data_IF_922861002019
#
_entry.id   IF_922861002019
#
_cell.length_a   1.000
_cell.length_b   1.000
_cell.length_c   1.000
_cell.angle_alpha   90.00
_cell.angle_beta   90.00
_cell.angle_gamma   90.00
#
_symmetry.space_group_name_H-M   'P 1'
#
loop_
_entity.id
_entity.type
_entity.pdbx_description
1 polymer ?
#
# COMPACT_ATOMS: atom_id res chain seq x y z
N UNK A 1 -24.79 -88.57 21.13
CA UNK A 1 -25.84 -87.48 22.47
C UNK A 1 -25.76 -85.84 21.53
N UNK A 2 -26.71 -85.36 21.22
CA UNK A 2 -27.78 -85.12 21.63
C UNK A 2 -27.67 -83.77 21.87
N UNK A 3 -27.99 -81.98 21.00
CA UNK A 3 -28.92 -82.01 20.80
C UNK A 3 -28.46 -80.48 20.95
N UNK A 4 -29.55 -79.76 19.92
CA UNK A 4 -30.18 -79.19 19.80
C UNK A 4 -30.23 -77.61 19.87
N UNK A 5 -30.43 -77.14 18.65
CA UNK A 5 -30.30 -75.64 17.76
C UNK A 5 -32.13 -74.84 19.14
N UNK A 6 -32.00 -73.87 18.94
CA UNK A 6 -33.30 -73.06 18.87
C UNK A 6 -32.94 -71.42 18.19
N UNK A 7 -33.06 -71.89 17.17
CA UNK A 7 -33.15 -70.59 15.67
C UNK A 7 -34.09 -69.11 16.62
N UNK A 8 -33.73 -67.98 17.41
CA UNK A 8 -34.92 -67.14 17.70
C UNK A 8 -35.08 -65.98 16.79
N UNK A 9 -35.57 -65.78 16.21
CA UNK A 9 -36.52 -65.72 14.87
C UNK A 9 -36.37 -64.09 15.53
N UNK A 10 -35.63 -63.12 14.67
CA UNK A 10 -35.63 -61.80 15.34
C UNK A 10 -37.16 -60.69 14.56
N UNK A 11 -38.22 -60.88 15.19
CA UNK A 11 -39.23 -59.80 14.33
C UNK A 11 -38.86 -58.78 14.74
N UNK A 12 -38.30 -58.18 13.61
CA UNK A 12 -38.04 -56.62 13.44
C UNK A 12 -40.13 -55.92 13.01
N UNK A 13 -40.11 -55.33 13.91
CA UNK A 13 -41.44 -54.71 14.24
C UNK A 13 -41.62 -53.60 13.02
N UNK A 14 -42.88 -53.13 12.06
CA UNK A 14 -42.79 -52.27 11.34
C UNK A 14 -43.55 -51.19 11.77
N UNK A 15 -43.29 -50.39 12.58
CA UNK A 15 -43.69 -49.31 13.41
C UNK A 15 -42.44 -48.42 13.80
N UNK A 16 -41.54 -48.13 12.91
CA UNK A 16 -40.70 -47.46 13.32
C UNK A 16 -41.39 -45.59 12.92
N UNK A 17 -41.63 -44.53 13.24
CA UNK A 17 -41.95 -43.29 12.85
C UNK A 17 -41.20 -43.10 11.76
N UNK A 18 -41.03 -43.06 10.61
CA UNK A 18 -40.92 -42.03 9.62
C UNK A 18 -40.04 -40.84 9.80
N UNK A 19 -38.84 -40.71 10.05
CA UNK A 19 -38.35 -39.65 10.52
C UNK A 19 -38.14 -38.80 9.71
N UNK A 20 -38.83 -37.41 10.62
CA UNK A 20 -39.13 -35.95 9.35
C UNK A 20 -37.68 -35.85 8.58
N UNK A 21 -38.08 -35.88 7.45
CA UNK A 21 -37.66 -35.70 5.92
C UNK A 21 -37.15 -34.28 6.52
N UNK A 22 -35.70 -33.78 6.86
CA UNK A 22 -35.07 -33.07 6.95
C UNK A 22 -35.33 -31.95 5.34
N UNK A 23 -36.12 -31.21 5.43
CA UNK A 23 -36.30 -30.03 4.87
C UNK A 23 -34.75 -29.80 4.05
N UNK A 24 -34.00 -30.22 2.88
CA UNK A 24 -32.72 -29.81 2.12
C UNK A 24 -33.00 -28.26 2.15
N UNK A 25 -32.83 -27.89 3.34
CA UNK A 25 -32.79 -26.24 3.27
C UNK A 25 -31.70 -25.90 1.81
N UNK A 26 -31.91 -25.70 0.85
CA UNK A 26 -31.19 -24.88 -0.31
C UNK A 26 -30.00 -24.55 -0.05
N UNK A 27 -29.15 -25.15 -0.12
CA UNK A 27 -27.94 -24.73 -0.13
C UNK A 27 -27.52 -23.09 -0.22
N UNK A 28 -27.24 -22.10 0.65
CA UNK A 28 -27.20 -20.51 -0.20
C UNK A 28 -26.18 -20.87 -1.12
N UNK A 29 -26.68 -20.18 -2.19
CA UNK A 29 -25.84 -20.01 -3.61
C UNK A 29 -24.67 -19.07 -3.48
N UNK A 30 -23.72 -19.61 -3.93
CA UNK A 30 -22.61 -19.27 -3.62
C UNK A 30 -22.36 -17.75 -4.44
N UNK A 31 -22.00 -16.79 -3.19
CA UNK A 31 -22.07 -15.42 -3.93
C UNK A 31 -21.38 -15.06 -5.32
N UNK A 32 -21.75 -13.88 -6.02
CA UNK A 32 -21.23 -13.73 -7.58
C UNK A 32 -19.37 -13.06 -7.15
N UNK A 33 -18.60 -14.08 -7.82
CA UNK A 33 -17.17 -13.26 -7.84
C UNK A 33 -16.84 -11.97 -7.45
N UNK A 34 -17.69 -11.30 -8.30
CA UNK A 34 -17.67 -9.42 -8.38
C UNK A 34 -18.15 -8.83 -6.75
N UNK A 35 -19.29 -9.90 -6.33
CA UNK A 35 -19.75 -9.41 -5.20
C UNK A 35 -18.69 -9.60 -4.32
N UNK A 36 -18.21 -10.97 -4.28
CA UNK A 36 -16.90 -11.75 -3.26
C UNK A 36 -15.87 -10.73 -3.14
N UNK A 37 -15.50 -10.12 -3.98
CA UNK A 37 -14.50 -9.31 -4.78
C UNK A 37 -14.52 -8.01 -4.04
N UNK A 38 -16.50 -7.52 -3.67
CA UNK A 38 -16.68 -6.42 -3.17
C UNK A 38 -16.57 -5.75 -1.73
N UNK A 39 -17.00 -7.32 -1.64
CA UNK A 39 -17.02 -7.83 -0.03
C UNK A 39 -15.54 -7.82 0.96
N UNK A 40 -14.76 -8.25 -0.27
CA UNK A 40 -13.35 -8.17 0.37
C UNK A 40 -12.61 -6.93 0.31
N UNK A 41 -12.79 -6.08 -0.51
CA UNK A 41 -11.88 -4.63 -1.06
C UNK A 41 -12.81 -3.92 0.54
N UNK A 42 -13.79 -3.73 0.52
CA UNK A 42 -14.77 -3.24 1.77
C UNK A 42 -14.13 -3.61 2.97
N UNK A 43 -14.29 -4.55 3.37
CA UNK A 43 -13.27 -5.36 4.91
C UNK A 43 -12.31 -4.78 4.70
N UNK A 44 -11.00 -5.21 3.69
CA UNK A 44 -9.86 -4.92 3.53
C UNK A 44 -9.43 -3.42 3.75
N UNK A 45 -10.40 -2.46 3.28
CA UNK A 45 -10.72 -0.76 3.29
C UNK A 45 -10.47 -0.67 4.75
N UNK A 46 -11.91 -1.02 5.50
CA UNK A 46 -12.16 -1.09 6.60
C UNK A 46 -11.36 -1.00 8.09
N UNK A 47 -10.50 -2.73 7.82
CA UNK A 47 -9.83 -2.72 8.20
C UNK A 47 -8.25 -2.17 8.09
N UNK A 48 -8.29 -1.58 7.19
CA UNK A 48 -6.73 -0.58 7.39
C UNK A 48 -6.87 0.70 7.96
N UNK A 49 -8.17 1.16 7.34
CA UNK A 49 -8.25 2.51 7.71
C UNK A 49 -8.62 2.99 9.19
N UNK A 50 -9.23 1.88 10.08
CA UNK A 50 -9.41 1.63 11.32
C UNK A 50 -8.32 0.90 12.28
N UNK A 51 -7.05 0.71 11.46
CA UNK A 51 -5.76 0.28 12.07
C UNK A 51 -5.10 1.20 12.90
N UNK A 52 -3.94 1.01 13.70
CA UNK A 52 -2.93 1.52 14.66
C UNK A 52 -1.80 2.55 13.69
N UNK A 53 -1.84 2.02 12.74
CA UNK A 53 -1.11 2.72 11.19
C UNK A 53 -1.95 4.26 11.09
N UNK A 54 -3.30 3.82 10.81
CA UNK A 54 -3.75 5.51 10.35
C UNK A 54 -3.84 6.27 11.44
N UNK A 55 -3.82 5.99 12.78
CA UNK A 55 -3.46 7.19 14.32
C UNK A 55 -2.06 7.56 14.14
N UNK A 56 -0.89 6.52 13.72
CA UNK A 56 0.40 6.88 13.24
C UNK A 56 0.71 8.08 11.84
N UNK A 57 -0.22 7.55 10.86
CA UNK A 57 -0.23 8.58 9.71
C UNK A 57 -0.40 10.01 10.15
N UNK A 58 -2.08 9.86 10.29
CA UNK A 58 -2.48 10.82 11.35
C UNK A 58 -1.54 11.79 12.65
N UNK A 59 -0.95 11.09 13.54
CA UNK A 59 0.30 11.74 14.12
C UNK A 59 1.40 12.39 13.41
N UNK A 60 1.87 11.74 12.89
CA UNK A 60 2.81 12.19 11.57
C UNK A 60 2.77 13.45 10.96
N UNK A 61 1.25 13.60 10.09
CA UNK A 61 0.76 14.25 9.55
C UNK A 61 0.78 15.92 10.52
N UNK A 62 0.04 15.69 11.86
CA UNK A 62 -0.06 16.85 12.57
C UNK A 62 1.29 17.57 13.27
N UNK A 63 2.37 16.32 13.16
CA UNK A 63 3.64 16.54 13.90
C UNK A 63 4.63 17.93 12.46
N UNK A 64 4.67 17.52 11.56
CA UNK A 64 4.75 17.59 10.69
C UNK A 64 4.09 19.16 10.01
N UNK A 65 2.87 19.09 10.04
CA UNK A 65 1.94 20.39 10.39
C UNK A 65 2.69 21.30 11.41
N UNK A 66 2.87 21.11 12.43
CA UNK A 66 3.58 21.77 13.64
C UNK A 66 5.04 22.56 13.00
N UNK A 67 6.11 21.32 11.97
CA UNK A 67 7.21 21.80 12.03
C UNK A 67 6.76 23.10 10.70
N UNK A 68 5.81 23.14 9.72
CA UNK A 68 5.31 23.52 8.75
C UNK A 68 4.39 25.49 9.45
N UNK A 69 3.74 25.06 10.82
CA UNK A 69 3.64 26.62 11.20
C UNK A 69 4.54 27.03 11.99
N UNK A 70 5.93 26.27 12.49
CA UNK A 70 7.49 26.75 12.76
C UNK A 70 7.92 27.56 11.69
N UNK A 71 8.03 26.77 10.76
CA UNK A 71 8.63 27.38 9.58
C UNK A 71 7.93 28.85 9.10
N UNK A 72 6.57 28.99 9.17
CA UNK A 72 5.79 30.00 8.41
C UNK A 72 6.24 31.38 9.27
N UNK A 73 6.79 31.65 10.84
CA UNK A 73 7.20 31.87 11.45
C UNK A 73 8.57 32.79 10.86
N UNK A 74 8.97 32.79 10.37
CA UNK A 74 10.28 32.86 9.67
C UNK A 74 10.44 34.57 8.84
N UNK A 75 11.63 35.22 8.97
CA UNK A 75 11.15 36.44 8.29
C UNK A 75 11.53 37.11 6.67
N UNK A 76 11.35 35.58 6.12
CA UNK A 76 11.19 35.99 4.91
C UNK A 76 10.73 34.26 4.24
N UNK A 77 9.28 34.26 4.12
CA UNK A 77 8.67 32.45 3.75
C UNK A 77 8.92 33.11 2.10
N UNK A 78 9.44 32.03 1.71
CA UNK A 78 8.98 32.16 0.44
C UNK A 78 8.68 31.26 -0.38
N UNK A 79 7.90 30.61 -1.12
CA UNK A 79 7.55 29.73 -1.79
C UNK A 79 8.18 28.47 -2.26
N UNK A 80 9.39 28.99 -2.71
CA UNK A 80 10.69 27.83 -3.28
C UNK A 80 11.25 27.42 -2.29
N UNK A 81 11.71 28.36 -0.59
CA UNK A 81 12.18 27.86 0.31
C UNK A 81 11.23 26.80 0.86
N UNK A 82 9.53 27.11 0.93
CA UNK A 82 8.66 26.00 1.48
C UNK A 82 8.81 24.54 0.68
N UNK A 83 9.08 24.66 -0.90
CA UNK A 83 9.08 23.37 -1.28
C UNK A 83 10.64 22.93 -0.98
N UNK A 84 11.64 23.61 -1.02
CA UNK A 84 12.70 23.16 -0.97
C UNK A 84 13.25 22.46 0.65
N UNK A 85 12.63 23.20 1.46
CA UNK A 85 12.94 23.58 2.97
C UNK A 85 12.00 22.03 3.61
N UNK A 86 10.98 21.81 3.44
CA UNK A 86 10.16 21.40 3.99
C UNK A 86 8.96 20.49 2.69
N UNK A 87 8.74 20.25 1.97
CA UNK A 87 7.90 19.45 1.13
C UNK A 87 9.30 18.52 0.37
N UNK A 88 10.13 18.82 0.00
CA UNK A 88 10.98 17.54 -0.70
C UNK A 88 11.70 16.87 0.57
N UNK A 89 12.17 17.29 1.97
CA UNK A 89 12.33 16.83 2.34
C UNK A 89 11.49 15.96 3.36
N UNK A 90 10.64 16.57 3.78
CA UNK A 90 9.71 16.06 4.77
C UNK A 90 8.28 15.60 4.18
N UNK A 91 7.83 15.94 3.38
CA UNK A 91 6.76 15.51 2.76
C UNK A 91 7.32 14.18 1.94
N UNK A 92 8.37 14.32 0.57
CA UNK A 92 8.58 13.88 -0.02
C UNK A 92 9.48 12.72 0.20
N UNK A 93 10.42 12.54 0.76
CA UNK A 93 11.34 12.24 1.79
C UNK A 93 10.85 10.87 2.94
N UNK A 94 9.67 11.65 3.58
CA UNK A 94 9.61 10.95 4.55
C UNK A 94 8.07 10.56 4.90
N UNK A 95 7.19 11.10 4.49
CA UNK A 95 5.59 10.87 5.27
C UNK A 95 5.15 10.13 4.19
N UNK A 96 5.92 10.67 2.65
CA UNK A 96 5.00 9.69 1.59
C UNK A 96 5.33 8.18 1.63
N UNK A 97 6.75 7.78 1.73
CA UNK A 97 7.35 6.64 1.98
C UNK A 97 6.62 5.71 2.99
N UNK A 98 7.16 6.87 4.23
CA UNK A 98 5.81 5.92 5.25
C UNK A 98 3.93 5.83 5.53
N UNK A 99 3.48 6.62 4.48
CA UNK A 99 2.28 5.97 4.51
C UNK A 99 2.06 4.60 3.44
N UNK A 100 2.90 4.96 2.65
CA UNK A 100 2.84 3.69 1.68
C UNK A 100 4.01 2.60 2.33
N UNK A 101 4.71 2.71 3.25
CA UNK A 101 4.84 1.28 4.44
C UNK A 101 3.80 0.78 4.85
N UNK A 102 3.03 1.73 5.37
CA UNK A 102 2.36 1.33 6.76
C UNK A 102 1.23 0.94 5.66
N UNK A 103 0.57 1.49 4.71
CA UNK A 103 -0.40 0.15 4.20
C UNK A 103 -0.43 -1.08 3.43
N UNK A 104 0.92 -0.87 2.86
CA UNK A 104 1.51 -1.70 1.28
C UNK A 104 2.01 -2.79 1.93
N UNK A 105 2.48 -2.66 2.97
CA UNK A 105 3.75 -3.94 4.18
C UNK A 105 3.09 -4.70 4.55
N UNK A 106 1.83 -3.49 5.39
CA UNK A 106 0.83 -4.46 5.97
C UNK A 106 -0.92 -5.60 5.55
N UNK A 107 -0.79 -4.62 4.46
CA UNK A 107 -1.91 -5.45 3.94
C UNK A 107 -2.04 -6.89 3.60
N UNK A 108 -0.87 -7.23 3.41
CA UNK A 108 -0.68 -9.14 3.19
C UNK A 108 0.18 -9.44 4.51
N UNK A 109 1.20 -8.61 4.77
CA UNK A 109 2.37 -8.93 5.78
C UNK A 109 1.63 -8.38 7.14
N UNK A 110 0.80 -8.02 7.73
CA UNK A 110 -0.30 -8.03 8.68
C UNK A 110 -0.92 -9.22 9.13
N UNK A 111 -1.73 -9.53 7.76
CA UNK A 111 -2.42 -10.73 7.64
C UNK A 111 -1.78 -11.48 7.92
N UNK A 112 -0.29 -12.25 7.73
CA UNK A 112 0.32 -13.23 7.67
C UNK A 112 0.69 -13.08 9.36
N UNK A 113 1.51 -12.17 10.16
CA UNK A 113 1.64 -12.05 11.26
C UNK A 113 0.52 -12.08 12.41
N UNK A 114 -0.52 -11.96 12.33
CA UNK A 114 -1.46 -12.50 12.85
C UNK A 114 -2.58 -13.64 12.21
N UNK A 115 -1.92 -14.09 11.31
CA UNK A 115 -2.03 -15.81 11.13
C UNK A 115 -3.36 -15.47 10.45
N UNK A 116 -4.21 -14.30 10.19
CA UNK A 116 -5.36 -14.38 9.82
C UNK A 116 -5.27 -14.81 7.75
N UNK A 117 -4.07 -14.82 7.37
CA UNK A 117 -4.14 -14.82 5.49
C UNK A 117 -4.44 -16.52 5.24
N UNK A 118 -4.90 -17.23 6.23
CA UNK A 118 -5.38 -19.10 5.99
C UNK A 118 -6.68 -18.81 5.77
N UNK A 119 -7.17 -18.10 6.36
CA UNK A 119 -8.97 -18.04 6.04
C UNK A 119 -9.25 -17.10 4.84
N UNK A 120 -8.32 -16.83 4.55
CA UNK A 120 -8.84 -15.63 2.93
C UNK A 120 -8.45 -16.88 1.76
N UNK A 121 -7.35 -17.90 2.34
CA UNK A 121 -6.33 -18.71 1.05
C UNK A 121 -7.73 -19.33 1.17
N UNK A 122 -8.19 -20.04 2.28
CA UNK A 122 -9.42 -21.11 1.75
C UNK A 122 -10.83 -20.56 1.09
N UNK A 123 -10.80 -19.05 1.31
CA UNK A 123 -12.22 -18.52 0.40
C UNK A 123 -12.14 -18.93 -0.87
N UNK A 124 -12.70 -19.33 -2.00
CA UNK A 124 -13.23 -19.42 -3.01
C UNK A 124 -13.13 -18.66 -4.12
N UNK A 125 -12.18 -17.80 -3.87
CA UNK A 125 -11.51 -16.72 -4.59
C UNK A 125 -10.12 -17.19 -5.26
N UNK A 126 -10.31 -16.96 -6.69
CA UNK A 126 -9.06 -16.87 -6.83
C UNK A 126 -7.68 -16.15 -6.28
N UNK A 127 -6.37 -16.49 -6.18
CA UNK A 127 -4.98 -15.32 -5.30
C UNK A 127 -4.77 -15.01 -6.59
N UNK A 128 -4.66 -14.64 -7.74
CA UNK A 128 -4.46 -12.75 -8.02
C UNK A 128 -5.80 -12.13 -8.03
N UNK A 129 -7.15 -12.71 -8.24
CA UNK A 129 -8.48 -11.77 -7.84
C UNK A 129 -7.78 -10.94 -6.37
N UNK A 130 -7.66 -12.01 -5.18
CA UNK A 130 -7.23 -11.54 -4.08
C UNK A 130 -6.38 -9.90 -3.90
N UNK A 131 -5.20 -10.57 -4.56
CA UNK A 131 -3.72 -9.81 -4.61
C UNK A 131 -4.56 -8.52 -5.02
N UNK A 132 -5.24 -8.70 -6.59
CA UNK A 132 -5.64 -7.18 -6.98
C UNK A 132 -6.51 -6.30 -6.22
N UNK A 133 -7.14 -7.10 -5.67
CA UNK A 133 -8.17 -6.49 -4.77
C UNK A 133 -8.04 -5.67 -3.48
N UNK A 134 -6.57 -6.13 -2.90
CA UNK A 134 -6.04 -5.67 -1.54
C UNK A 134 -4.75 -4.35 -2.20
N UNK A 135 -4.26 -4.64 -3.40
CA UNK A 135 -3.50 -3.81 -4.19
C UNK A 135 -4.40 -2.75 -4.48
N UNK A 136 -5.45 -2.64 -5.03
CA UNK A 136 -6.57 -1.20 -5.25
C UNK A 136 -6.90 -0.98 -3.53
N UNK A 137 -7.00 -1.53 -2.92
CA UNK A 137 -7.39 -0.71 -1.47
C UNK A 137 -6.19 -0.47 -1.04
N UNK A 138 -5.00 -0.87 -0.96
CA UNK A 138 -3.60 -0.10 -0.76
C UNK A 138 -3.56 1.24 -1.26
N UNK A 139 -3.75 1.24 -2.73
CA UNK A 139 -3.39 2.37 -3.37
C UNK A 139 -4.36 3.79 -2.98
N UNK A 140 -5.59 2.96 -3.00
CA UNK A 140 -6.43 4.10 -2.22
C UNK A 140 -6.27 4.82 -1.38
N UNK A 141 -5.73 4.34 -0.18
CA UNK A 141 -5.53 4.92 0.77
C UNK A 141 -4.44 5.23 0.91
N UNK A 142 -3.12 4.93 0.33
CA UNK A 142 -2.06 5.58 0.07
C UNK A 142 -1.88 6.61 -0.38
N UNK A 143 -3.13 7.04 -1.31
CA UNK A 143 -3.17 7.75 -2.68
C UNK A 143 -3.58 8.99 -1.20
N UNK A 144 -4.99 8.67 -1.11
CA UNK A 144 -5.61 9.35 -0.09
C UNK A 144 -4.94 9.82 1.09
N UNK A 145 -4.14 9.55 1.95
CA UNK A 145 -3.28 9.92 2.86
C UNK A 145 -2.55 10.98 2.39
N UNK A 146 -2.07 10.51 1.57
CA UNK A 146 -0.59 11.25 0.85
C UNK A 146 -1.24 12.92 0.41
N UNK A 147 -2.50 12.76 -0.57
CA UNK A 147 -3.32 13.87 -0.79
C UNK A 147 -3.52 14.72 0.30
N UNK A 148 -4.38 14.14 1.21
CA UNK A 148 -4.76 14.73 2.54
C UNK A 148 -3.71 15.32 3.67
N UNK A 149 -2.35 14.69 3.40
CA UNK A 149 -1.21 15.39 4.18
C UNK A 149 -1.06 16.38 3.22
N UNK A 150 -0.25 16.55 2.01
CA UNK A 150 -0.03 17.59 1.07
C UNK A 150 -1.06 18.63 1.00
N UNK A 151 -2.60 18.69 1.40
CA UNK A 151 -3.00 19.78 1.38
C UNK A 151 -3.36 20.63 2.61
N UNK A 152 -3.12 19.41 3.80
CA UNK A 152 -2.91 20.17 5.41
C UNK A 152 -1.73 20.78 5.16
N UNK A 153 0.14 20.24 5.02
CA UNK A 153 0.52 21.00 4.79
C UNK A 153 0.57 22.06 4.29
N UNK A 154 -0.04 22.09 3.04
CA UNK A 154 -0.03 23.15 1.77
C UNK A 154 -0.95 24.76 2.43
N UNK A 155 -2.27 23.75 2.78
CA UNK A 155 -3.06 24.74 3.48
C UNK A 155 -2.35 25.50 4.76
N UNK A 156 -1.58 24.94 5.31
CA UNK A 156 -0.93 25.46 7.16
C UNK A 156 0.07 26.46 6.92
N UNK A 157 0.70 26.36 4.99
CA UNK A 157 1.85 26.93 4.91
C UNK A 157 1.43 28.72 4.21
N UNK A 158 -0.50 28.58 3.73
CA UNK A 158 -0.67 29.93 3.42
C UNK A 158 -0.82 29.87 1.82
N UNK A 159 -0.73 31.47 1.45
CA UNK A 159 -0.13 31.32 0.23
C UNK A 159 0.58 30.68 -0.67
N UNK A 160 1.97 30.51 0.50
CA UNK A 160 3.37 29.89 -0.13
C UNK A 160 2.71 28.36 -0.82
N UNK A 161 1.95 27.71 0.27
CA UNK A 161 1.44 26.13 -0.34
C UNK A 161 0.37 26.26 -1.28
N UNK A 162 0.01 27.45 -1.74
CA UNK A 162 -1.09 27.36 -2.59
C UNK A 162 -0.27 27.62 -4.18
N UNK A 163 0.82 28.13 -4.24
CA UNK A 163 1.45 27.96 -5.29
C UNK A 163 2.42 26.66 -5.72
N UNK A 164 2.53 25.87 -4.35
CA UNK A 164 3.46 24.82 -4.71
C UNK A 164 3.28 24.01 -4.68
N UNK A 165 1.82 23.72 -4.50
CA UNK A 165 0.47 22.92 -4.43
C UNK A 165 0.47 21.84 -6.00
N UNK A 166 0.71 22.69 -6.99
CA UNK A 166 0.59 22.36 -8.63
C UNK A 166 1.34 21.54 -8.71
N UNK A 167 2.72 21.81 -8.71
CA UNK A 167 3.94 21.52 -8.88
C UNK A 167 3.90 19.81 -8.15
N UNK A 168 3.50 19.80 -6.89
CA UNK A 168 3.37 18.59 -6.07
C UNK A 168 2.63 17.60 -6.39
N UNK A 169 1.36 17.71 -6.62
CA UNK A 169 0.13 16.80 -6.52
C UNK A 169 0.12 15.60 -7.49
N UNK A 170 0.59 16.20 -8.60
CA UNK A 170 0.68 14.33 -9.64
C UNK A 170 1.79 13.94 -9.16
N UNK A 171 3.18 14.59 -8.83
CA UNK A 171 4.24 13.74 -8.56
C UNK A 171 4.14 12.57 -6.97
N UNK A 172 2.93 13.23 -6.58
CA UNK A 172 2.81 12.73 -5.51
C UNK A 172 1.96 11.54 -5.90
N UNK A 173 0.73 11.58 -6.25
CA UNK A 173 0.12 10.23 -6.65
C UNK A 173 0.66 9.15 -7.47
N UNK A 174 1.69 9.55 -8.37
CA UNK A 174 2.54 8.60 -8.39
C UNK A 174 3.56 7.93 -7.70
N UNK A 175 4.09 8.85 -6.87
CA UNK A 175 5.23 8.37 -6.12
C UNK A 175 4.18 7.59 -5.19
N UNK A 176 3.14 7.53 -4.17
CA UNK A 176 2.28 7.00 -3.89
C UNK A 176 1.56 5.92 -4.29
N UNK A 177 1.51 5.40 -5.47
CA UNK A 177 1.47 4.36 -6.22
C UNK A 177 2.37 3.46 -6.44
N UNK A 178 3.22 4.12 -6.75
CA UNK A 178 4.53 3.27 -7.06
C UNK A 178 4.82 2.06 -5.48
N UNK A 179 5.06 3.28 -4.69
CA UNK A 179 5.92 3.18 -3.16
C UNK A 179 4.55 2.16 -2.94
N UNK A 180 3.13 2.04 -2.75
CA UNK A 180 2.60 1.24 -2.46
C UNK A 180 2.23 -0.21 -2.63
N UNK A 181 2.42 -0.32 -4.28
CA UNK A 181 2.45 -1.43 -4.84
C UNK A 181 4.34 -2.36 -3.94
N UNK A 182 5.09 -1.22 -4.05
CA UNK A 182 6.54 -1.99 -3.89
C UNK A 182 6.48 -2.38 -2.77
N UNK A 183 6.14 -1.92 -1.75
CA UNK A 183 5.83 -2.13 -0.63
C UNK A 183 4.93 -3.60 -0.05
N UNK A 184 3.59 -3.28 -0.92
CA UNK A 184 2.83 -4.33 -1.12
C UNK A 184 3.61 -6.16 -1.79
N UNK A 185 4.16 -5.88 -2.62
CA UNK A 185 5.32 -6.77 -3.15
C UNK A 185 6.24 -7.07 -1.75
N UNK A 186 6.63 -6.44 -1.18
CA UNK A 186 7.66 -6.68 -0.11
C UNK A 186 7.02 -7.34 1.00
N UNK A 187 5.87 -7.07 1.25
CA UNK A 187 5.07 -7.34 2.14
C UNK A 187 4.26 -8.98 1.92
N UNK A 188 4.25 -9.37 0.52
CA UNK A 188 3.89 -10.47 -0.21
C UNK A 188 4.89 -11.58 0.18
N UNK A 189 6.11 -11.27 -0.52
CA UNK A 189 7.52 -11.69 -0.72
C UNK A 189 8.30 -12.16 0.54
N UNK A 190 8.03 -11.31 1.73
CA UNK A 190 9.26 -12.15 2.96
C UNK A 190 7.95 -11.93 4.16
N UNK A 191 8.53 -12.73 5.18
CA UNK A 191 7.75 -13.38 6.54
C UNK A 191 7.67 -11.64 7.23
N UNK A 192 8.96 -10.63 6.96
CA UNK A 192 8.68 -9.71 8.20
C UNK A 192 8.98 -8.53 7.12
N UNK A 193 8.19 -8.31 5.77
CA UNK A 193 7.26 -7.30 5.28
C UNK A 193 7.67 -6.11 5.61
N UNK A 194 7.43 -5.51 6.32
CA UNK A 194 7.06 -4.16 6.93
C UNK A 194 9.03 -3.98 7.57
N UNK A 195 9.61 -4.79 8.20
CA UNK A 195 11.00 -4.39 8.23
C UNK A 195 11.50 -4.30 7.39
N UNK A 196 11.55 -5.55 6.29
CA UNK A 196 11.94 -5.05 4.76
C UNK A 196 12.13 -3.98 4.03
N UNK A 197 10.53 -3.60 4.44
CA UNK A 197 9.81 -1.94 3.39
C UNK A 197 10.70 -0.93 4.22
N UNK A 198 10.84 -0.91 5.56
CA UNK A 198 11.60 0.09 6.47
C UNK A 198 13.42 -0.15 5.85
N UNK A 199 14.07 -1.53 5.79
CA UNK A 199 15.15 -1.41 5.61
C UNK A 199 15.14 -0.47 3.89
N UNK A 200 14.57 -1.23 3.09
CA UNK A 200 14.29 -0.25 1.77
C UNK A 200 14.34 0.95 1.74
N UNK A 201 13.76 1.66 2.46
CA UNK A 201 13.28 2.91 2.37
C UNK A 201 14.56 3.36 2.75
N UNK A 202 15.20 3.34 4.39
CA UNK A 202 16.07 3.18 4.71
C UNK A 202 17.55 3.67 3.57
N UNK A 203 17.60 2.00 3.51
CA UNK A 203 18.87 2.16 2.26
C UNK A 203 18.93 2.93 1.20
N UNK A 204 17.99 2.46 0.49
CA UNK A 204 17.82 2.86 -0.84
C UNK A 204 17.12 4.51 -1.01
N UNK A 205 16.35 4.86 -0.47
CA UNK A 205 15.61 5.74 -0.48
C UNK A 205 16.58 7.00 0.71
N UNK A 206 17.06 6.77 1.68
CA UNK A 206 17.35 8.07 2.37
C UNK A 206 19.11 7.78 1.82
N UNK A 207 19.90 6.72 1.81
CA UNK A 207 20.75 6.97 1.44
C UNK A 207 21.58 6.79 -0.06
N UNK A 208 21.32 5.84 -0.78
CA UNK A 208 21.26 6.28 -2.57
C UNK A 208 20.81 7.16 -2.66
N UNK A 209 19.34 7.91 -2.24
CA UNK A 209 19.30 9.30 -2.95
C UNK A 209 19.92 10.19 -2.35
N UNK A 210 20.83 10.06 -1.64
CA UNK A 210 21.75 11.34 -1.08
C UNK A 210 22.93 11.17 -1.95
N UNK A 211 23.72 9.94 -2.38
CA UNK A 211 24.98 9.45 -3.05
C UNK A 211 24.70 10.98 -4.66
N UNK A 212 25.43 11.43 -5.18
CA UNK A 212 25.42 11.94 -6.43
C UNK A 212 25.54 10.78 -7.41
N UNK A 213 25.35 11.17 -8.93
CA UNK A 213 25.39 10.06 -9.77
C UNK A 213 24.56 9.28 -9.72
N UNK A 214 24.65 8.77 -10.90
CA UNK A 214 23.52 7.61 -11.92
C UNK A 214 23.14 6.95 -10.35
N UNK A 215 23.55 6.71 -9.27
CA UNK A 215 22.86 5.27 -8.35
C UNK A 215 21.50 6.01 -7.88
N UNK A 216 21.25 7.16 -7.80
CA UNK A 216 19.79 7.79 -7.28
C UNK A 216 19.05 7.53 -8.22
N UNK A 217 19.66 6.93 -9.58
CA UNK A 217 18.06 6.72 -10.55
C UNK A 217 17.81 5.39 -10.44
N UNK A 218 18.41 4.56 -9.18
CA UNK A 218 17.41 3.22 -8.76
C UNK A 218 16.14 3.49 -8.05
N UNK A 219 16.35 5.04 -7.35
CA UNK A 219 15.23 5.32 -6.02
C UNK A 219 13.90 6.29 -6.82
N UNK A 220 12.75 5.96 -6.01
CA UNK A 220 11.72 5.87 -6.81
C UNK A 220 11.32 7.84 -6.22
N UNK A 221 12.39 8.52 -5.38
CA UNK A 221 11.64 9.61 -4.57
C UNK A 221 12.57 10.39 -5.78
N UNK A 222 14.01 9.63 -6.83
CA UNK A 222 14.79 10.47 -7.86
C UNK A 222 13.12 10.95 -8.69
N UNK A 223 12.67 10.39 -9.12
CA UNK A 223 11.97 10.06 -10.23
C UNK A 223 10.43 11.26 -9.80
N UNK A 224 10.36 11.30 -8.59
CA UNK A 224 8.88 11.99 -7.98
C UNK A 224 9.70 13.11 -8.10
N UNK A 225 10.87 13.31 -7.44
CA UNK A 225 11.31 15.19 -7.69
C UNK A 225 11.77 15.82 -8.99
N UNK A 226 11.89 14.68 -9.91
CA UNK A 226 12.10 15.20 -11.45
C UNK A 226 10.74 15.70 -12.09
N UNK A 227 9.76 14.91 -11.40
CA UNK A 227 7.99 15.52 -12.25
C UNK A 227 7.92 17.13 -11.14
N UNK A 228 8.19 16.70 -10.18
CA UNK A 228 8.17 17.93 -9.31
C UNK A 228 8.85 19.30 -10.00
N UNK A 229 10.33 18.97 -10.41
CA UNK A 229 10.63 19.91 -10.27
C UNK A 229 10.60 20.68 -12.08
N UNK A 230 10.11 19.20 -13.28
CA UNK A 230 9.58 19.57 -14.31
C UNK A 230 8.45 20.53 -14.09
N UNK A 231 7.17 20.66 -12.91
CA UNK A 231 6.50 20.96 -13.36
C UNK A 231 6.40 22.40 -12.33
N UNK A 232 7.34 22.31 -11.62
CA UNK A 232 7.48 23.69 -10.87
C UNK A 232 8.29 24.52 -11.25
N UNK A 233 8.84 24.76 -12.97
CA UNK A 233 10.13 25.56 -13.28
C UNK A 233 9.44 27.19 -13.22
N UNK A 234 8.37 27.48 -13.26
CA UNK A 234 8.13 28.78 -12.51
C UNK A 234 8.01 29.03 -11.31
N UNK A 235 8.65 28.32 -10.18
CA UNK A 235 8.80 28.35 -8.86
C UNK A 235 10.73 27.96 -9.12
N UNK A 236 11.05 28.04 -10.41
CA UNK A 236 12.51 27.83 -9.91
C UNK A 236 12.60 26.41 -9.24
N UNK A 237 12.12 25.46 -8.95
CA UNK A 237 12.04 24.61 -8.21
C UNK A 237 13.40 23.67 -8.64
N UNK A 238 14.52 23.14 -8.00
CA UNK A 238 15.34 22.06 -8.13
C UNK A 238 16.69 22.91 -8.42
N UNK A 239 17.82 22.09 -8.73
CA UNK A 239 19.00 22.01 -8.77
C UNK A 239 19.12 23.56 -10.11
N UNK A 240 19.68 24.80 -9.37
CA UNK A 240 19.84 26.14 -10.06
C UNK A 240 21.18 26.16 -10.43
N UNK A 241 21.83 25.74 -9.71
CA UNK A 241 23.55 25.92 -9.63
C UNK A 241 23.83 24.98 -10.47
N UNK A 242 24.63 25.08 -12.00
CA UNK A 242 25.25 23.66 -12.71
C UNK A 242 25.98 22.86 -11.71
N UNK A 243 27.00 22.90 -11.27
CA UNK A 243 27.54 21.83 -10.23
C UNK A 243 26.62 20.90 -9.20
N UNK A 244 25.36 21.81 -8.94
CA UNK A 244 24.20 20.90 -8.49
C UNK A 244 23.19 20.57 -9.45
N UNK A 245 23.16 20.85 -10.64
CA UNK A 245 22.83 20.06 -11.73
C UNK A 245 23.68 18.74 -12.19
N UNK A 246 24.94 19.14 -12.34
CA UNK A 246 25.49 18.06 -12.90
C UNK A 246 25.53 16.58 -11.83
N UNK A 247 25.84 17.12 -10.25
CA UNK A 247 25.52 16.50 -9.29
C UNK A 247 23.87 15.40 -9.24
N UNK A 248 22.86 16.27 -9.60
CA UNK A 248 21.75 15.64 -9.75
C UNK A 248 21.42 15.06 -11.05
N UNK A 249 21.62 14.80 -11.96
CA UNK A 249 21.34 14.62 -12.94
C UNK A 249 20.01 14.66 -13.66
N UNK A 250 19.63 15.34 -13.77
CA UNK A 250 17.84 15.53 -13.95
C UNK A 250 17.30 14.69 -15.13
N UNK A 251 16.04 14.59 -15.47
CA UNK A 251 15.60 13.83 -16.19
C UNK A 251 14.26 14.01 -16.78
N UNK A 252 14.16 14.06 -17.77
CA UNK A 252 12.64 15.05 -18.16
C UNK A 252 11.47 14.32 -17.63
N UNK A 253 10.52 15.36 -16.75
CA UNK A 253 9.04 15.07 -16.11
C UNK A 253 8.49 13.79 -16.83
N UNK A 254 8.31 14.20 -18.26
CA UNK A 254 7.49 13.05 -19.33
C UNK A 254 8.29 11.38 -19.16
N UNK A 255 9.86 11.64 -19.22
CA UNK A 255 10.45 10.48 -19.19
C UNK A 255 10.09 9.73 -17.31
N UNK A 256 10.27 10.96 -16.63
CA UNK A 256 10.03 10.19 -15.27
C UNK A 256 8.59 9.35 -15.19
N UNK A 257 7.97 9.65 -15.66
CA UNK A 257 6.04 9.66 -15.63
C UNK A 257 6.60 8.38 -16.66
N UNK A 258 6.99 8.45 -17.30
CA UNK A 258 6.76 6.71 -18.48
C UNK A 258 7.63 5.54 -17.56
N UNK A 259 8.66 5.95 -16.68
CA UNK A 259 9.72 5.02 -15.75
C UNK A 259 8.49 4.69 -14.64
N UNK A 260 8.38 5.44 -14.38
CA UNK A 260 7.28 5.36 -12.81
C UNK A 260 6.22 4.57 -13.20
N UNK A 261 5.66 4.50 -14.47
CA UNK A 261 3.99 4.10 -14.58
C UNK A 261 4.47 2.56 -15.49
N UNK A 262 5.85 2.49 -16.05
CA UNK A 262 5.95 0.57 -16.09
C UNK A 262 6.52 0.42 -14.86
N UNK A 263 7.44 1.32 -14.04
CA UNK A 263 7.57 0.18 -12.49
C UNK A 263 6.18 -0.05 -11.70
N UNK A 264 5.48 0.46 -11.66
CA UNK A 264 4.06 0.43 -11.40
C UNK A 264 3.21 -0.85 -11.78
N UNK A 265 3.15 -0.94 -13.43
CA UNK A 265 2.86 -1.72 -13.91
C UNK A 265 3.55 -3.38 -13.84
N UNK A 266 4.73 -3.20 -13.53
CA UNK A 266 5.68 -4.16 -13.32
C UNK A 266 5.98 -4.68 -11.95
N UNK A 267 5.35 -3.98 -10.98
CA UNK A 267 5.51 -4.23 -9.63
C UNK A 267 3.50 -4.69 -9.32
N UNK A 268 2.65 -4.69 -10.18
CA UNK A 268 1.40 -5.25 -10.14
C UNK A 268 1.62 -6.42 -10.51
N UNK A 269 2.68 -6.87 -11.51
CA UNK A 269 2.80 -8.24 -12.56
C UNK A 269 3.17 -9.16 -11.54
N UNK A 270 4.06 -8.24 -10.78
CA UNK A 270 5.26 -9.29 -9.96
C UNK A 270 4.32 -9.91 -8.80
N UNK A 271 3.81 -8.92 -8.38
CA UNK A 271 3.17 -8.72 -6.99
C UNK A 271 2.10 -9.83 -7.12
N UNK A 272 1.23 -10.02 -8.25
CA UNK A 272 0.39 -11.29 -8.79
C UNK A 272 1.31 -12.27 -8.66
N UNK A 273 1.98 -12.56 -9.21
CA UNK A 273 3.02 -13.56 -9.52
C UNK A 273 3.12 -14.49 -8.28
N UNK A 274 4.00 -13.17 -7.23
CA UNK A 274 4.94 -13.83 -6.19
C UNK A 274 3.46 -14.27 -5.38
N UNK A 275 2.46 -13.71 -5.24
CA UNK A 275 1.55 -14.14 -4.31
C UNK A 275 0.63 -15.15 -4.72
N UNK A 276 0.69 -15.82 -6.08
CA UNK A 276 -0.14 -17.29 -6.76
C UNK A 276 1.19 -17.50 -6.40
N UNK A 277 2.34 -17.69 -6.61
CA UNK A 277 3.28 -19.00 -6.61
C UNK A 277 3.66 -19.37 -5.61
N UNK A 278 3.67 -18.34 -4.57
CA UNK A 278 4.08 -18.85 -3.16
C UNK A 278 3.39 -19.75 -2.16
N UNK A 279 3.60 -20.45 -1.91
CA UNK A 279 3.25 -21.58 -0.88
C UNK A 279 3.56 -20.64 0.84
N UNK A 280 2.71 -20.95 0.91
CA UNK A 280 2.62 -20.33 2.53
C UNK A 280 2.18 -21.18 3.42
N UNK A 281 3.08 -22.07 3.20
CA UNK A 281 3.59 -23.14 4.43
C UNK A 281 3.21 -23.23 5.84
N UNK A 282 4.16 -21.89 5.94
CA UNK A 282 4.81 -21.77 7.06
C UNK A 282 3.39 -21.07 8.26
N UNK A 283 2.02 -21.76 7.89
CA UNK A 283 0.50 -20.93 8.61
C UNK A 283 0.39 -22.38 9.45
N UNK A 284 1.16 -23.43 8.98
CA UNK A 284 0.71 -24.78 10.47
C UNK A 284 1.44 -24.71 11.45
#
# INVERSE_FOLDING_TARGET
MAASATSDENRVSPDSPASPAVSEAAAPQPPSLLMACGHLWLLTLRRLFFSRQTFVALGLTVLCGLIVMAWGRQASPEAKKFADQVLLPLFVGFLLPIYAISYGAAAIGGEREDRTLIYLLIAPLPRPAVYLVKAFAVMLLAVGWTIAALLVLCLLAGHHGRETLPAFWQASVMGALVYANLFLVLGAAFRHGTIISLAYWFFLEVLFGAMPGIVKRLTVSFYVKCQIFDAGKELELGPVRRIAREMFLPVSGDVAFTVMSATLATLVVLGVIVFSTREYAELG
#
